data_IF_926782970228
#
_entry.id   IF_926782970228
#
_cell.length_a   1.000
_cell.length_b   1.000
_cell.length_c   1.000
_cell.angle_alpha   90.00
_cell.angle_beta   90.00
_cell.angle_gamma   90.00
#
_symmetry.space_group_name_H-M   'P 1'
#
loop_
_entity.id
_entity.type
_entity.pdbx_description
1 polymer ?
#
# COMPACT_ATOMS: atom_id res chain seq x y z
N UNK A 1 -79.98 5.96 -33.84
CA UNK A 1 -79.40 5.53 -34.69
C UNK A 1 -77.73 6.20 -33.87
N UNK A 2 -76.68 5.40 -33.08
CA UNK A 2 -75.61 5.51 -32.50
C UNK A 2 -74.74 6.05 -33.08
N UNK A 3 -74.10 7.32 -33.10
CA UNK A 3 -72.96 7.98 -33.94
C UNK A 3 -71.82 7.09 -32.77
N UNK A 4 -71.19 7.06 -34.03
CA UNK A 4 -69.62 6.25 -33.67
C UNK A 4 -68.55 7.53 -33.67
N UNK A 5 -67.65 7.77 -32.82
CA UNK A 5 -66.72 9.03 -32.86
C UNK A 5 -65.18 8.04 -33.29
N UNK A 6 -65.04 8.44 -34.14
CA UNK A 6 -63.63 7.68 -34.38
C UNK A 6 -62.64 8.40 -34.06
N UNK A 7 -61.95 8.18 -32.36
CA UNK A 7 -60.84 8.77 -32.05
C UNK A 7 -59.64 8.13 -32.93
N UNK A 8 -59.05 8.99 -33.64
CA UNK A 8 -57.75 9.43 -34.67
C UNK A 8 -56.44 9.30 -33.29
N UNK A 9 -55.64 8.12 -32.87
CA UNK A 9 -54.80 8.46 -31.76
C UNK A 9 -52.95 8.51 -32.74
N UNK A 10 -52.66 9.68 -33.26
CA UNK A 10 -51.25 10.14 -33.58
C UNK A 10 -50.29 9.56 -32.52
N UNK A 11 -50.36 7.92 -33.06
CA UNK A 11 -48.32 7.58 -32.28
C UNK A 11 -47.26 8.44 -32.98
N UNK A 12 -46.79 9.20 -31.52
CA UNK A 12 -45.60 9.94 -31.87
C UNK A 12 -44.77 9.34 -31.34
N UNK A 13 -43.71 8.49 -32.93
CA UNK A 13 -42.39 7.84 -32.10
C UNK A 13 -41.48 8.47 -31.32
N UNK A 14 -41.68 8.30 -30.49
CA UNK A 14 -40.43 8.64 -29.20
C UNK A 14 -39.44 7.88 -29.57
N UNK A 15 -38.07 8.68 -30.39
CA UNK A 15 -36.41 7.94 -30.58
C UNK A 15 -36.33 7.10 -29.31
N UNK A 16 -36.02 5.95 -29.55
CA UNK A 16 -35.31 4.94 -28.39
C UNK A 16 -34.20 5.37 -28.57
N UNK A 17 -33.58 6.44 -27.93
CA UNK A 17 -31.46 6.29 -27.86
C UNK A 17 -32.09 5.16 -26.70
N UNK A 18 -30.71 3.90 -27.20
CA UNK A 18 -30.39 2.96 -26.62
C UNK A 18 -29.37 3.79 -25.65
N UNK A 19 -29.90 3.67 -24.63
CA UNK A 19 -28.47 4.10 -23.78
C UNK A 19 -26.99 3.34 -23.94
N UNK A 20 -26.07 3.85 -24.18
CA UNK A 20 -24.79 2.99 -24.40
C UNK A 20 -24.65 2.70 -23.13
N UNK A 21 -24.76 1.56 -22.90
CA UNK A 21 -24.29 0.58 -21.11
C UNK A 21 -22.57 1.02 -20.91
N UNK A 22 -22.90 1.35 -19.29
CA UNK A 22 -21.81 1.86 -18.60
C UNK A 22 -20.76 0.89 -18.96
N UNK A 23 -19.31 1.32 -19.41
CA UNK A 23 -18.03 0.58 -19.81
C UNK A 23 -16.90 0.98 -19.17
N UNK A 24 -17.39 1.76 -18.42
CA UNK A 24 -16.44 2.53 -17.48
C UNK A 24 -15.90 1.86 -16.18
N UNK A 25 -14.61 1.72 -15.88
CA UNK A 25 -13.94 0.87 -15.12
C UNK A 25 -13.32 2.27 -13.54
N UNK A 26 -13.55 2.30 -12.90
CA UNK A 26 -12.95 2.76 -11.67
C UNK A 26 -11.82 2.13 -10.84
N UNK A 27 -10.68 2.88 -10.30
CA UNK A 27 -9.51 2.17 -9.55
C UNK A 27 -10.40 0.72 -8.18
N UNK A 28 -11.45 1.30 -8.09
CA UNK A 28 -12.17 0.74 -6.86
C UNK A 28 -12.60 -0.76 -7.34
N UNK A 29 -12.86 -0.83 -8.80
CA UNK A 29 -13.24 -1.77 -9.72
C UNK A 29 -12.22 -2.93 -9.97
N UNK A 30 -11.21 -2.80 -9.15
CA UNK A 30 -9.54 -3.47 -9.58
C UNK A 30 -9.02 -4.01 -8.19
N UNK A 31 -8.77 -5.08 -8.30
CA UNK A 31 -8.23 -5.32 -7.12
C UNK A 31 -6.80 -6.52 -7.73
N UNK A 32 -5.33 -5.96 -7.64
CA UNK A 32 -3.91 -6.91 -8.22
C UNK A 32 -3.47 -7.80 -6.63
N UNK A 33 -3.40 -8.96 -7.34
CA UNK A 33 -2.93 -10.02 -6.30
C UNK A 33 -1.73 -10.47 -6.81
N UNK A 34 -0.49 -9.90 -6.05
CA UNK A 34 0.66 -10.61 -6.72
C UNK A 34 0.90 -12.24 -6.51
N UNK A 35 1.53 -12.68 -7.94
CA UNK A 35 1.91 -14.32 -7.54
C UNK A 35 2.39 -15.03 -6.52
N UNK A 36 2.14 -15.70 -5.82
CA UNK A 36 1.92 -16.64 -4.45
C UNK A 36 2.70 -17.86 -4.72
N UNK A 37 3.52 -18.39 -4.07
CA UNK A 37 4.40 -19.83 -4.28
C UNK A 37 3.54 -20.90 -4.58
N UNK A 38 1.97 -20.88 -4.23
CA UNK A 38 1.24 -21.22 -4.18
C UNK A 38 0.11 -21.49 -4.94
N UNK A 39 0.01 -20.50 -6.09
CA UNK A 39 -0.60 -20.51 -6.96
C UNK A 39 -0.39 -21.21 -8.60
N UNK A 40 -1.84 -21.66 -8.96
CA UNK A 40 -1.88 -22.53 -10.28
C UNK A 40 -1.03 -22.48 -11.53
N UNK A 41 -0.58 -21.22 -11.83
CA UNK A 41 0.14 -20.43 -12.78
C UNK A 41 1.88 -20.93 -12.46
N UNK A 42 1.62 -20.57 -11.61
CA UNK A 42 3.77 -20.84 -11.03
C UNK A 42 4.58 -20.55 -12.08
N UNK A 43 4.36 -19.19 -12.44
CA UNK A 43 5.72 -19.14 -13.39
C UNK A 43 6.73 -17.90 -12.80
N UNK A 44 6.02 -17.38 -11.43
CA UNK A 44 7.06 -17.02 -10.27
C UNK A 44 7.46 -15.64 -10.63
N UNK A 45 6.54 -14.57 -10.91
CA UNK A 45 6.46 -13.14 -11.52
C UNK A 45 6.05 -12.71 -11.91
N UNK A 46 4.10 -12.79 -12.14
CA UNK A 46 3.13 -12.25 -12.44
C UNK A 46 2.19 -11.82 -11.34
N UNK A 47 1.15 -11.44 -11.48
CA UNK A 47 0.05 -11.22 -10.77
C UNK A 47 -1.39 -11.12 -11.56
N UNK A 48 -2.13 -11.61 -10.50
CA UNK A 48 -4.03 -11.57 -10.70
C UNK A 48 -4.39 -10.23 -10.76
N UNK A 49 -4.72 -10.25 -11.86
CA UNK A 49 -5.86 -9.15 -12.06
C UNK A 49 -7.77 -9.48 -11.76
N UNK A 50 -8.16 -9.02 -10.77
CA UNK A 50 -9.43 -8.98 -10.90
C UNK A 50 -10.11 -7.86 -11.06
N UNK A 51 -11.02 -7.71 -12.17
CA UNK A 51 -11.72 -6.57 -12.66
C UNK A 51 -13.62 -7.08 -12.51
N UNK A 52 -13.81 -6.32 -11.28
CA UNK A 52 -15.49 -6.33 -10.55
C UNK A 52 -16.31 -6.15 -12.09
N UNK A 53 -17.18 -6.91 -12.04
CA UNK A 53 -18.35 -7.12 -13.14
C UNK A 53 -19.29 -6.44 -13.10
N UNK A 54 -19.58 -5.17 -13.69
CA UNK A 54 -20.31 -3.93 -13.36
C UNK A 54 -21.56 -3.50 -14.76
N UNK A 55 -22.33 -3.20 -14.32
CA UNK A 55 -23.01 -2.26 -15.71
C UNK A 55 -23.37 -3.63 -16.70
N UNK A 56 -22.77 -2.99 -18.36
CA UNK A 56 -23.14 -3.80 -19.09
C UNK A 56 -22.08 -4.36 -20.22
N UNK A 57 -20.72 -4.85 -19.00
CA UNK A 57 -19.54 -5.29 -19.49
C UNK A 57 -19.98 -7.00 -18.97
N UNK A 58 -19.50 -7.71 -20.28
CA UNK A 58 -19.43 -8.71 -20.31
C UNK A 58 -17.95 -9.86 -20.91
N UNK A 59 -17.45 -9.04 -20.67
CA UNK A 59 -16.19 -9.66 -21.01
C UNK A 59 -14.96 -8.06 -21.05
N UNK A 60 -13.57 -8.93 -20.74
CA UNK A 60 -12.53 -7.73 -20.83
C UNK A 60 -11.18 -8.51 -21.71
N UNK A 61 -10.01 -7.56 -21.78
CA UNK A 61 -9.57 -8.02 -22.21
C UNK A 61 -8.01 -6.98 -22.25
N UNK A 62 -6.61 -7.08 -21.80
CA UNK A 62 -5.48 -6.30 -21.75
C UNK A 62 -5.31 -5.95 -23.26
N UNK A 63 -5.08 -4.85 -23.42
CA UNK A 63 -4.31 -4.25 -24.75
C UNK A 63 -3.49 -3.36 -24.51
N UNK A 64 -2.64 -3.04 -25.45
CA UNK A 64 -1.74 -1.60 -25.38
C UNK A 64 -2.09 -0.52 -24.95
N UNK A 65 -1.09 0.12 -24.89
CA UNK A 65 -1.62 1.43 -24.20
C UNK A 65 -1.19 2.51 -24.99
N UNK A 66 -0.54 2.50 -26.58
CA UNK A 66 -0.34 2.87 -27.31
C UNK A 66 -1.23 3.22 -28.38
N UNK A 67 -1.70 4.27 -28.05
CA UNK A 67 -3.02 5.03 -29.18
C UNK A 67 -2.19 5.82 -30.13
N UNK A 68 -2.41 5.61 -31.34
CA UNK A 68 -1.88 6.57 -32.69
C UNK A 68 -2.67 7.59 -32.54
N UNK A 69 -1.93 9.11 -32.24
CA UNK A 69 -2.08 10.20 -32.51
C UNK A 69 -3.39 10.44 -33.21
N UNK A 70 -3.66 9.81 -34.41
CA UNK A 70 -4.25 9.89 -35.87
C UNK A 70 -5.65 9.03 -35.53
N UNK A 71 -5.39 8.17 -35.12
CA UNK A 71 -7.05 6.99 -34.74
C UNK A 71 -6.53 5.72 -35.99
N UNK A 72 -5.73 5.87 -36.45
CA UNK A 72 -5.60 4.93 -37.56
C UNK A 72 -5.12 4.06 -37.60
N UNK A 73 -4.65 3.66 -36.30
CA UNK A 73 -3.69 1.83 -36.46
C UNK A 73 -4.68 1.15 -34.76
N UNK A 74 -4.95 -0.13 -34.83
CA UNK A 74 -5.61 -0.60 -33.90
C UNK A 74 -4.57 -1.13 -32.76
N UNK A 75 -5.20 -1.16 -31.83
CA UNK A 75 -4.57 -1.18 -30.28
C UNK A 75 -4.75 -2.92 -30.72
N UNK A 76 -3.62 -3.65 -30.55
CA UNK A 76 -3.61 -5.21 -29.94
C UNK A 76 -3.25 -5.04 -29.04
N UNK A 77 -3.90 -6.24 -28.89
CA UNK A 77 -4.49 -6.80 -27.10
C UNK A 77 -2.94 -7.56 -27.05
N UNK A 78 -2.48 -7.54 -25.88
CA UNK A 78 -1.62 -8.20 -25.29
C UNK A 78 -1.92 -9.85 -25.13
N UNK A 79 -0.92 -10.54 -25.34
CA UNK A 79 -0.94 -12.15 -24.75
C UNK A 79 0.67 -12.28 -24.12
N UNK A 80 0.14 -13.39 -23.22
CA UNK A 80 1.30 -14.35 -22.53
C UNK A 80 2.28 -14.61 -23.30
N UNK A 81 3.47 -14.99 -22.66
CA UNK A 81 4.55 -16.10 -23.99
C UNK A 81 3.98 -17.62 -23.24
N UNK A 82 3.74 -17.67 -22.39
CA UNK A 82 3.04 -19.18 -22.00
C UNK A 82 1.99 -19.18 -21.72
N UNK A 83 1.34 -20.56 -22.12
CA UNK A 83 0.33 -20.98 -21.63
C UNK A 83 0.22 -20.57 -20.32
N UNK A 84 -1.33 -20.42 -20.11
CA UNK A 84 -1.77 -20.66 -18.06
C UNK A 84 -3.55 -20.92 -18.41
N UNK A 85 -3.62 -21.57 -17.66
CA UNK A 85 -5.02 -21.50 -17.61
C UNK A 85 -6.02 -20.82 -17.21
N UNK A 86 -5.67 -20.00 -16.76
CA UNK A 86 -6.95 -18.61 -16.02
C UNK A 86 -7.13 -17.89 -17.53
N UNK A 87 -6.30 -17.45 -18.25
CA UNK A 87 -6.69 -16.50 -20.01
C UNK A 87 -6.90 -17.88 -21.00
N UNK A 88 -5.94 -18.86 -20.77
CA UNK A 88 -5.63 -19.86 -21.86
C UNK A 88 -7.22 -20.50 -22.39
N UNK A 89 -7.87 -20.77 -21.52
CA UNK A 89 -9.37 -22.01 -21.41
C UNK A 89 -10.48 -20.96 -21.86
N UNK A 90 -10.13 -19.47 -22.17
CA UNK A 90 -11.21 -17.87 -22.17
C UNK A 90 -11.20 -18.24 -24.12
N UNK A 91 -12.52 -17.74 -23.97
CA UNK A 91 -13.20 -17.64 -25.55
C UNK A 91 -12.99 -15.82 -25.91
N UNK A 92 -12.38 -15.88 -27.22
CA UNK A 92 -12.32 -14.66 -27.89
C UNK A 92 -13.01 -14.68 -29.03
N UNK A 93 -13.78 -13.88 -29.76
CA UNK A 93 -13.79 -13.69 -30.83
C UNK A 93 -13.47 -12.32 -32.01
N UNK A 94 -13.07 -13.06 -33.07
CA UNK A 94 -12.35 -11.99 -34.02
C UNK A 94 -12.66 -11.87 -35.30
N UNK A 95 -13.39 -10.89 -35.90
CA UNK A 95 -13.96 -10.54 -37.27
C UNK A 95 -15.57 -11.08 -37.22
N UNK A 96 -16.23 -12.01 -36.28
CA UNK A 96 -17.23 -12.52 -36.24
C UNK A 96 -17.31 -14.28 -35.98
N UNK A 97 -15.89 -14.50 -35.77
CA UNK A 97 -15.41 -16.17 -35.52
C UNK A 97 -14.93 -15.88 -34.12
N UNK A 98 -15.14 -17.01 -33.90
CA UNK A 98 -13.97 -17.75 -32.61
C UNK A 98 -12.80 -18.09 -33.09
N UNK A 99 -11.70 -17.31 -32.22
CA UNK A 99 -10.65 -17.14 -32.44
C UNK A 99 -9.89 -18.44 -32.45
N UNK A 100 -9.48 -19.29 -33.03
CA UNK A 100 -9.04 -20.80 -33.29
C UNK A 100 -7.75 -20.86 -33.27
N UNK A 101 -6.68 -20.28 -33.28
CA UNK A 101 -5.43 -20.13 -33.93
C UNK A 101 -4.52 -20.17 -32.47
N UNK A 102 -3.10 -21.28 -32.76
CA UNK A 102 -2.32 -21.58 -31.55
C UNK A 102 -1.99 -20.77 -30.82
N UNK A 103 -2.18 -19.10 -31.27
CA UNK A 103 -2.00 -17.89 -30.20
C UNK A 103 -3.13 -17.64 -29.57
N UNK A 104 -4.59 -17.86 -29.79
CA UNK A 104 -5.54 -17.72 -29.48
C UNK A 104 -5.55 -17.77 -27.76
N UNK A 105 -4.94 -19.22 -27.36
CA UNK A 105 -4.97 -19.74 -25.87
C UNK A 105 -3.56 -18.70 -24.99
N UNK A 106 -3.04 -17.70 -25.81
CA UNK A 106 -2.56 -16.86 -24.71
C UNK A 106 -2.77 -15.63 -24.77
N UNK A 107 -3.90 -15.45 -25.36
CA UNK A 107 -4.86 -13.96 -25.33
C UNK A 107 -5.02 -13.67 -23.74
N UNK A 108 -4.66 -12.32 -22.88
CA UNK A 108 -5.05 -12.21 -22.40
C UNK A 108 -6.52 -11.36 -21.83
N UNK A 109 -7.45 -12.03 -22.01
CA UNK A 109 -8.92 -12.05 -22.27
C UNK A 109 -9.48 -13.10 -20.77
N UNK A 110 -10.86 -12.17 -20.59
CA UNK A 110 -11.69 -12.80 -19.75
C UNK A 110 -13.16 -12.53 -19.62
N UNK A 111 -13.83 -13.71 -20.15
CA UNK A 111 -15.46 -13.91 -19.85
C UNK A 111 -16.17 -14.35 -18.93
N UNK A 112 -15.25 -15.55 -18.65
CA UNK A 112 -15.93 -16.16 -17.40
C UNK A 112 -16.39 -15.34 -16.00
N UNK A 113 -16.94 -15.34 -15.49
CA UNK A 113 -17.40 -14.90 -14.27
C UNK A 113 -17.06 -15.47 -12.73
N UNK A 114 -16.02 -15.08 -11.79
CA UNK A 114 -16.42 -16.07 -10.73
C UNK A 114 -16.61 -14.82 -9.66
N UNK A 115 -16.92 -15.18 -8.24
CA UNK A 115 -17.06 -14.53 -7.23
C UNK A 115 -16.09 -14.27 -6.11
N UNK A 116 -15.64 -13.09 -5.82
CA UNK A 116 -14.29 -12.47 -5.12
C UNK A 116 -15.06 -12.11 -3.85
N UNK A 117 -14.52 -12.47 -2.55
CA UNK A 117 -14.98 -12.05 -1.48
C UNK A 117 -15.32 -10.17 -1.32
N UNK A 118 -14.49 -9.16 -2.17
CA UNK A 118 -14.26 -8.37 -2.11
C UNK A 118 -14.87 -7.63 -3.04
N UNK A 119 -15.02 -7.89 -4.13
CA UNK A 119 -15.82 -7.29 -5.51
C UNK A 119 -16.65 -8.00 -6.06
N UNK A 120 -17.33 -9.00 -5.50
CA UNK A 120 -18.26 -9.69 -5.89
C UNK A 120 -18.50 -10.47 -7.41
N UNK A 121 -19.71 -10.35 -8.23
CA UNK A 121 -18.73 -11.12 -9.03
C UNK A 121 -17.63 -10.31 -10.24
N UNK A 122 -17.05 -10.79 -10.68
CA UNK A 122 -15.44 -10.15 -10.85
C UNK A 122 -14.96 -11.51 -12.24
N UNK A 123 -14.70 -10.86 -13.25
CA UNK A 123 -13.29 -11.15 -13.79
C UNK A 123 -12.12 -11.33 -13.78
N UNK A 124 -11.26 -12.48 -13.87
CA UNK A 124 -9.92 -12.76 -13.73
C UNK A 124 -8.72 -12.99 -14.74
N UNK A 125 -8.14 -12.22 -14.66
CA UNK A 125 -6.82 -12.24 -15.91
C UNK A 125 -5.39 -12.44 -15.12
N UNK A 126 -4.70 -13.25 -15.33
CA UNK A 126 -3.56 -13.49 -15.11
C UNK A 126 -2.34 -12.70 -16.05
N UNK A 127 -1.78 -11.64 -15.13
CA UNK A 127 -1.05 -10.78 -16.38
C UNK A 127 0.93 -11.15 -15.86
N UNK A 128 1.04 -11.72 -17.14
CA UNK A 128 2.61 -12.38 -16.49
C UNK A 128 3.65 -11.10 -16.80
N UNK A 129 4.63 -10.68 -16.05
CA UNK A 129 6.11 -10.14 -16.44
C UNK A 129 6.14 -9.60 -18.02
N UNK A 130 5.83 -10.60 -19.15
CA UNK A 130 6.38 -10.28 -20.44
C UNK A 130 5.08 -10.39 -20.94
N UNK A 131 4.72 -9.57 -21.63
CA UNK A 131 4.04 -9.41 -22.47
C UNK A 131 3.98 -8.94 -24.32
N UNK A 132 3.73 -9.79 -24.94
CA UNK A 132 3.69 -9.89 -26.32
C UNK A 132 2.98 -9.37 -27.06
N UNK A 133 3.00 -8.61 -27.97
CA UNK A 133 1.78 -7.42 -28.90
C UNK A 133 2.12 -7.68 -30.37
N UNK A 134 1.27 -8.29 -31.36
CA UNK A 134 1.33 -7.82 -32.83
C UNK A 134 1.38 -9.23 -32.92
N UNK A 135 1.85 -9.21 -34.39
CA UNK A 135 2.59 -10.43 -35.37
C UNK A 135 3.84 -9.72 -36.12
N UNK A 136 4.63 -11.02 -36.65
CA UNK A 136 5.75 -10.50 -37.58
C UNK A 136 5.42 -9.81 -38.64
N UNK A 137 4.17 -10.16 -39.46
CA UNK A 137 4.10 -9.43 -40.39
C UNK A 137 3.47 -7.62 -40.13
N UNK A 138 2.99 -7.62 -39.11
CA UNK A 138 2.61 -6.22 -38.91
C UNK A 138 3.28 -5.44 -37.69
N UNK A 139 3.37 -4.36 -36.62
CA UNK A 139 3.87 -3.71 -35.75
C UNK A 139 3.69 -5.05 -35.10
N UNK A 140 4.47 -5.02 -33.67
CA UNK A 140 5.23 -6.26 -32.83
C UNK A 140 5.99 -6.02 -31.68
N UNK A 141 5.93 -6.80 -30.62
CA UNK A 141 6.98 -6.63 -29.77
C UNK A 141 6.82 -7.06 -28.66
N UNK A 142 7.31 -6.98 -27.38
CA UNK A 142 7.43 -7.22 -26.55
C UNK A 142 7.57 -6.63 -25.37
N UNK A 143 6.86 -5.96 -24.04
CA UNK A 143 7.26 -5.45 -23.38
C UNK A 143 7.46 -6.10 -21.66
N UNK A 144 7.95 -5.75 -20.67
CA UNK A 144 8.35 -6.22 -19.19
C UNK A 144 7.37 -5.22 -18.89
N UNK A 145 6.63 -6.07 -17.79
CA UNK A 145 5.65 -5.15 -16.68
C UNK A 145 6.30 -5.15 -15.76
N UNK A 146 6.42 -3.74 -15.27
CA UNK A 146 7.50 -2.96 -14.11
C UNK A 146 6.47 -2.06 -13.79
N UNK A 147 6.73 -1.48 -12.30
CA UNK A 147 6.16 -0.34 -11.50
C UNK A 147 6.04 0.60 -12.65
N UNK A 148 4.58 1.16 -12.75
CA UNK A 148 4.51 2.83 -13.35
C UNK A 148 3.87 1.72 -14.82
N UNK A 149 4.50 0.67 -15.14
CA UNK A 149 3.90 0.34 -16.52
C UNK A 149 2.30 1.04 -16.74
N UNK A 150 2.23 1.02 -18.06
CA UNK A 150 0.40 1.44 -18.26
C UNK A 150 0.09 0.57 -19.22
N UNK A 151 -1.49 -0.19 -18.63
CA UNK A 151 -2.11 -1.03 -19.51
C UNK A 151 -3.52 -0.60 -19.40
N UNK A 152 -4.39 -1.29 -20.77
CA UNK A 152 -5.67 -0.64 -21.27
C UNK A 152 -6.47 -1.99 -20.50
N UNK A 153 -7.39 -1.53 -19.95
CA UNK A 153 -8.26 -2.96 -20.05
C UNK A 153 -9.59 -2.71 -20.66
N UNK A 154 -9.71 -2.88 -21.77
CA UNK A 154 -10.83 -3.22 -22.81
C UNK A 154 -12.00 -3.70 -22.28
N UNK A 155 -13.00 -2.64 -22.06
CA UNK A 155 -14.30 -3.47 -21.67
C UNK A 155 -15.10 -3.83 -23.06
N UNK A 156 -15.85 -4.90 -22.42
CA UNK A 156 -16.67 -4.79 -23.69
C UNK A 156 -18.41 -4.99 -23.22
N UNK A 157 -19.11 -5.01 -24.28
CA UNK A 157 -20.60 -4.92 -24.00
C UNK A 157 -21.12 -6.37 -24.15
N UNK A 158 -20.89 -7.06 -25.58
CA UNK A 158 -20.39 -8.27 -26.03
C UNK A 158 -19.76 -9.73 -24.77
N UNK A 159 -19.86 -10.53 -24.73
CA UNK A 159 -19.10 -11.70 -24.61
C UNK A 159 -18.35 -12.09 -25.33
N UNK A 160 -16.78 -12.65 -25.09
CA UNK A 160 -16.27 -13.09 -25.97
C UNK A 160 -14.86 -11.65 -26.58
N UNK A 161 -14.81 -10.94 -25.92
CA UNK A 161 -14.67 -9.75 -26.14
C UNK A 161 -14.88 -9.45 -27.99
N UNK A 162 -16.18 -9.44 -28.33
CA UNK A 162 -16.74 -9.11 -29.31
C UNK A 162 -16.83 -7.73 -29.89
N UNK A 163 -15.75 -7.51 -30.97
CA UNK A 163 -15.82 -5.98 -31.59
C UNK A 163 -17.16 -5.60 -32.39
N UNK A 164 -18.24 -6.38 -32.31
CA UNK A 164 -19.40 -6.29 -33.03
C UNK A 164 -20.57 -5.38 -32.22
N UNK A 165 -20.17 -5.08 -30.83
CA UNK A 165 -20.75 -4.80 -30.06
C UNK A 165 -20.09 -3.35 -29.63
N UNK A 166 -20.63 -2.52 -28.66
CA UNK A 166 -19.47 -1.46 -27.80
C UNK A 166 -18.56 -1.47 -27.46
N UNK A 167 -17.05 -1.28 -27.23
CA UNK A 167 -16.41 -1.36 -26.64
C UNK A 167 -15.66 0.10 -25.67
N UNK A 168 -15.26 -0.25 -24.50
CA UNK A 168 -14.22 0.84 -24.20
C UNK A 168 -12.14 0.69 -23.51
N UNK A 169 -11.95 1.86 -23.63
CA UNK A 169 -10.80 1.27 -23.05
C UNK A 169 -10.76 1.81 -21.93
N UNK A 170 -9.88 1.44 -20.54
CA UNK A 170 -9.66 2.11 -19.35
C UNK A 170 -8.80 1.88 -18.58
N UNK A 171 -8.02 2.77 -18.98
CA UNK A 171 -5.98 3.04 -18.85
C UNK A 171 -5.83 2.67 -17.23
N UNK A 172 -5.02 1.82 -16.84
CA UNK A 172 -4.48 1.87 -15.20
C UNK A 172 -3.01 1.77 -15.47
N UNK A 173 -2.45 1.95 -14.25
CA UNK A 173 -1.09 1.73 -14.13
C UNK A 173 -0.61 1.01 -13.73
N UNK A 174 -0.18 -0.22 -13.60
CA UNK A 174 0.16 -0.95 -12.30
C UNK A 174 1.35 -0.46 -11.73
N UNK A 175 0.98 -0.89 -10.04
CA UNK A 175 2.05 -0.98 -9.04
C UNK A 175 2.60 -2.57 -8.91
N UNK A 176 3.56 -2.63 -9.66
CA UNK A 176 4.62 -3.63 -8.87
C UNK A 176 5.44 -3.62 -7.81
N UNK A 177 5.19 -3.87 -7.20
CA UNK A 177 6.49 -4.02 -5.90
C UNK A 177 7.30 -5.25 -5.56
N UNK A 178 8.42 -5.41 -6.43
CA UNK A 178 9.65 -5.97 -7.04
C UNK A 178 10.18 -6.48 -5.51
N UNK A 179 10.47 -8.14 -5.17
CA UNK A 179 10.34 -8.38 -3.80
C UNK A 179 11.62 -8.03 -3.15
N UNK A 180 12.81 -7.72 -3.78
CA UNK A 180 14.17 -7.03 -3.48
C UNK A 180 14.40 -5.53 -3.41
N UNK A 181 13.36 -5.18 -4.11
CA UNK A 181 12.78 -3.11 -4.21
C UNK A 181 12.49 -3.19 -2.50
N UNK A 182 11.48 -4.10 -2.13
CA UNK A 182 10.64 -3.69 -0.93
C UNK A 182 11.26 -4.68 0.31
N UNK A 183 12.30 -5.68 0.05
CA UNK A 183 13.42 -5.97 1.11
C UNK A 183 14.52 -4.65 0.97
N UNK A 184 15.07 -3.59 0.09
CA UNK A 184 15.87 -3.08 0.41
C UNK A 184 15.00 -1.28 0.87
N UNK A 185 13.73 -1.24 0.85
CA UNK A 185 12.64 -0.06 1.45
C UNK A 185 12.95 -0.41 2.65
N UNK A 186 12.07 -1.88 2.99
CA UNK A 186 12.07 -2.12 4.57
C UNK A 186 13.32 -2.43 5.59
N UNK A 187 14.22 -2.52 4.78
CA UNK A 187 15.57 -2.29 5.52
C UNK A 187 16.28 -0.97 6.25
N UNK A 188 15.93 0.07 5.19
CA UNK A 188 15.93 1.68 5.23
C UNK A 188 15.20 2.41 6.08
N UNK A 189 14.17 1.78 6.52
CA UNK A 189 12.61 2.37 6.77
C UNK A 189 13.91 1.53 8.30
N UNK A 190 13.79 0.73 8.25
CA UNK A 190 14.01 0.00 10.09
C UNK A 190 15.62 0.66 10.50
N UNK A 191 16.26 0.74 9.78
CA UNK A 191 17.92 1.78 9.85
C UNK A 191 17.42 2.99 10.28
N UNK A 192 16.83 3.54 9.69
CA UNK A 192 16.10 5.22 10.29
C UNK A 192 15.92 5.11 11.70
N UNK A 193 14.55 4.36 11.43
CA UNK A 193 13.84 4.26 13.02
C UNK A 193 14.56 3.78 13.74
N UNK A 194 15.07 3.04 13.71
CA UNK A 194 16.44 2.02 15.01
C UNK A 194 17.30 3.78 15.40
N UNK A 195 18.05 4.35 14.60
CA UNK A 195 18.59 5.58 14.71
C UNK A 195 17.78 6.83 15.45
N UNK A 196 16.38 6.81 15.09
CA UNK A 196 15.32 8.08 15.60
C UNK A 196 15.34 7.16 17.37
N UNK A 197 15.41 6.01 17.26
CA UNK A 197 14.83 5.92 18.70
C UNK A 197 15.69 5.69 19.76
N UNK A 198 17.47 5.72 19.27
CA UNK A 198 18.57 5.42 19.52
C UNK A 198 18.18 7.01 20.37
N UNK A 199 18.54 7.75 19.08
CA UNK A 199 18.84 9.67 19.28
C UNK A 199 17.99 10.01 20.72
N UNK A 200 16.57 9.59 20.30
CA UNK A 200 15.55 9.91 21.18
C UNK A 200 15.59 9.38 22.56
N UNK A 201 16.54 7.97 22.60
CA UNK A 201 16.82 7.50 24.04
C UNK A 201 15.51 6.94 24.39
N UNK A 202 14.96 6.34 23.13
CA UNK A 202 13.29 5.70 23.14
C UNK A 202 13.47 3.96 22.63
N UNK A 203 12.84 3.63 22.27
CA UNK A 203 12.60 1.84 21.96
C UNK A 203 12.15 1.53 20.42
N UNK A 204 13.22 0.54 20.26
CA UNK A 204 11.77 0.35 18.72
C UNK A 204 11.38 -1.10 18.84
N UNK A 205 9.76 -0.50 18.27
CA UNK A 205 8.86 -2.04 18.61
C UNK A 205 8.58 -2.56 17.03
N UNK A 206 8.04 -3.90 16.62
CA UNK A 206 8.23 -4.39 15.34
C UNK A 206 6.63 -4.69 15.57
N UNK A 207 6.15 -4.21 14.61
CA UNK A 207 4.61 -4.75 14.37
C UNK A 207 4.56 -5.73 12.68
N UNK A 208 4.37 -7.07 13.19
CA UNK A 208 4.07 -7.71 11.69
C UNK A 208 2.57 -7.81 11.55
N UNK A 209 2.18 -7.23 10.45
CA UNK A 209 0.98 -7.26 10.39
C UNK A 209 -0.18 -6.28 11.18
N UNK A 210 -0.78 -5.55 10.73
CA UNK A 210 -1.88 -4.75 11.38
C UNK A 210 -2.08 -5.45 13.23
N UNK A 211 -2.36 -6.78 13.00
CA UNK A 211 -3.22 -7.38 14.44
C UNK A 211 -1.79 -6.87 15.74
N UNK A 212 -0.66 -6.74 14.81
CA UNK A 212 0.73 -6.80 16.22
C UNK A 212 0.47 -5.37 16.76
N UNK A 213 -0.02 -4.66 15.48
CA UNK A 213 0.12 -2.65 15.99
C UNK A 213 -0.07 -2.81 17.49
N UNK A 214 -1.73 -3.18 18.19
CA UNK A 214 -2.17 -2.87 19.33
C UNK A 214 -1.35 -3.45 20.87
N UNK A 215 -0.68 -4.62 20.40
CA UNK A 215 0.52 -5.21 21.46
C UNK A 215 1.46 -3.98 21.75
N UNK A 216 2.06 -3.80 20.38
CA UNK A 216 3.38 -2.86 20.76
C UNK A 216 3.17 -1.64 21.46
N UNK A 217 1.94 -1.05 20.95
CA UNK A 217 1.13 0.27 21.14
C UNK A 217 1.08 0.10 22.87
N UNK A 218 0.76 -0.81 23.51
CA UNK A 218 0.51 -1.14 25.36
C UNK A 218 2.22 -1.31 25.72
N UNK A 219 2.96 -2.05 24.65
CA UNK A 219 4.51 -2.22 25.30
C UNK A 219 4.86 -0.62 25.58
N UNK A 220 5.09 0.21 24.52
CA UNK A 220 5.20 1.21 24.57
C UNK A 220 4.67 2.03 25.81
N UNK A 221 3.20 2.32 25.81
CA UNK A 221 2.59 3.32 26.51
C UNK A 221 3.05 2.46 28.35
N UNK A 222 3.09 1.24 28.71
CA UNK A 222 3.39 0.51 29.89
C UNK A 222 4.81 0.98 30.26
N UNK A 223 5.91 1.64 29.97
CA UNK A 223 6.95 2.35 30.24
C UNK A 223 6.72 3.19 30.87
N UNK A 224 5.65 3.62 30.35
CA UNK A 224 5.33 5.47 30.78
C UNK A 224 4.71 5.16 32.12
N UNK A 225 4.01 4.07 32.91
CA UNK A 225 3.28 3.58 33.95
C UNK A 225 3.87 4.15 35.14
N UNK A 226 3.15 4.50 36.31
CA UNK A 226 3.89 4.88 37.45
C UNK A 226 4.45 6.67 37.59
N UNK A 227 4.53 6.93 36.13
CA UNK A 227 4.30 8.39 36.71
C UNK A 227 3.15 9.33 36.73
N UNK A 228 3.57 10.62 37.37
CA UNK A 228 1.96 11.11 38.20
C UNK A 228 1.24 11.91 36.94
N UNK A 229 2.50 12.61 35.70
CA UNK A 229 1.90 13.09 34.71
C UNK A 229 2.49 12.41 33.40
N UNK A 230 1.82 12.10 32.70
CA UNK A 230 2.28 11.46 31.35
C UNK A 230 2.02 12.56 30.07
N UNK A 231 2.39 11.93 29.26
CA UNK A 231 2.11 13.34 27.98
C UNK A 231 2.57 12.31 26.69
N UNK A 232 1.94 12.01 26.05
CA UNK A 232 2.01 11.32 24.72
C UNK A 232 1.45 11.84 23.36
N UNK A 233 2.53 11.90 22.37
CA UNK A 233 1.81 12.70 20.95
C UNK A 233 2.14 11.34 20.39
N UNK A 234 1.01 10.67 19.59
CA UNK A 234 1.05 9.97 18.68
C UNK A 234 1.97 10.15 17.35
N UNK A 235 2.89 10.49 16.73
CA UNK A 235 3.04 10.74 15.43
C UNK A 235 2.62 9.57 14.10
N UNK A 236 1.48 9.81 13.13
CA UNK A 236 1.27 8.24 12.57
C UNK A 236 1.74 8.48 10.77
N UNK A 237 1.95 7.64 10.64
CA UNK A 237 1.79 7.51 9.02
C UNK A 237 0.46 7.35 8.27
N UNK A 238 -0.49 8.34 7.31
CA UNK A 238 -1.55 8.75 7.23
C UNK A 238 -1.61 8.14 5.46
N UNK A 239 -0.71 7.08 5.00
CA UNK A 239 -0.34 7.13 3.68
C UNK A 239 -1.14 6.00 3.84
N UNK A 240 -1.59 5.69 2.08
CA UNK A 240 -2.41 4.42 1.88
C UNK A 240 -2.36 2.98 2.10
N UNK A 241 -0.59 2.55 2.38
CA UNK A 241 -0.64 1.56 3.24
C UNK A 241 -0.97 1.06 4.75
N UNK A 242 -1.22 2.45 5.15
CA UNK A 242 -1.71 1.91 6.99
C UNK A 242 -2.90 1.70 6.68
N UNK A 243 -3.52 1.49 5.66
CA UNK A 243 -5.21 1.04 5.80
C UNK A 243 -5.83 0.33 7.04
N UNK A 244 -4.81 -0.76 6.90
CA UNK A 244 -5.36 -1.97 7.83
C UNK A 244 -5.33 -1.23 9.62
N UNK A 245 -4.17 -0.97 9.49
CA UNK A 245 -3.36 -0.42 11.16
C UNK A 245 -4.19 0.45 11.71
N UNK A 246 -4.95 1.79 10.49
CA UNK A 246 -5.74 2.66 11.36
C UNK A 246 -7.30 1.64 11.53
N UNK A 247 -7.09 1.09 11.00
CA UNK A 247 -8.89 -0.40 11.66
C UNK A 247 -8.37 -0.86 12.42
N UNK A 248 -7.40 -1.58 12.86
CA UNK A 248 -7.02 -1.93 14.27
C UNK A 248 -6.60 -0.72 15.14
N UNK A 249 -6.10 0.15 15.05
CA UNK A 249 -6.31 1.68 15.91
C UNK A 249 -7.40 2.15 16.36
N UNK A 250 -8.27 2.15 15.38
CA UNK A 250 -9.64 2.90 16.21
C UNK A 250 -10.33 1.76 16.45
N UNK A 251 -10.94 0.55 15.96
CA UNK A 251 -11.70 -0.51 16.80
C UNK A 251 -11.13 -1.64 17.31
N UNK A 252 -9.53 -1.73 17.81
CA UNK A 252 -9.19 -2.27 19.05
C UNK A 252 -8.21 -1.58 19.97
N UNK A 253 -7.14 -0.76 19.00
CA UNK A 253 -5.92 -0.05 20.43
C UNK A 253 -7.51 1.50 20.96
N UNK A 254 -8.02 1.75 20.46
CA UNK A 254 -8.93 2.88 21.43
C UNK A 254 -9.84 2.40 22.37
N UNK A 255 -10.05 1.39 22.53
CA UNK A 255 -11.13 0.72 23.62
C UNK A 255 -9.87 0.10 24.75
N UNK A 256 -8.78 -0.62 24.20
CA UNK A 256 -7.57 -0.52 24.68
C UNK A 256 -6.88 0.40 25.78
N UNK A 257 -6.72 1.34 24.82
CA UNK A 257 -6.15 2.32 25.28
C UNK A 257 -7.03 3.17 26.37
N UNK A 258 -8.31 3.29 26.17
CA UNK A 258 -9.38 3.51 27.66
C UNK A 258 -9.23 2.44 28.82
N UNK A 259 -8.63 1.82 28.52
CA UNK A 259 -8.83 0.66 29.64
C UNK A 259 -6.86 1.13 30.58
N UNK A 260 -6.10 1.26 29.40
CA UNK A 260 -4.52 1.55 30.21
C UNK A 260 -4.43 2.94 30.69
N UNK A 261 -5.37 4.03 30.39
CA UNK A 261 -5.13 5.54 30.46
C UNK A 261 -5.95 5.81 32.15
N UNK A 262 -6.90 4.60 32.75
CA UNK A 262 -6.94 4.38 34.10
C UNK A 262 -6.02 4.30 35.02
N UNK A 263 -4.95 3.55 34.42
CA UNK A 263 -4.03 3.13 35.46
C UNK A 263 -2.79 4.36 35.32
N UNK A 264 -3.31 5.64 34.85
CA UNK A 264 -2.23 7.00 35.48
C UNK A 264 -3.21 8.35 35.78
N UNK A 265 -2.25 8.73 36.77
CA UNK A 265 -3.61 10.35 37.16
C UNK A 265 -4.08 11.14 36.55
N UNK A 266 -2.77 11.49 35.92
CA UNK A 266 -2.74 12.74 34.83
C UNK A 266 -2.27 11.92 33.48
N UNK A 267 -3.08 12.58 32.25
CA UNK A 267 -2.71 11.81 31.12
C UNK A 267 -2.69 12.91 30.02
N UNK A 268 -1.86 13.60 29.09
CA UNK A 268 -2.45 14.30 27.99
C UNK A 268 -2.27 13.31 26.50
N UNK A 269 -2.87 13.23 25.66
CA UNK A 269 -2.65 12.69 24.19
C UNK A 269 -2.65 13.63 23.19
N UNK A 270 -1.53 13.68 22.38
CA UNK A 270 -1.30 14.32 21.43
C UNK A 270 -1.52 13.55 20.07
N UNK A 271 -2.12 13.70 18.64
CA UNK A 271 -1.25 13.29 17.69
C UNK A 271 -1.13 14.52 16.55
N UNK A 272 -0.12 13.57 15.78
CA UNK A 272 0.21 14.07 14.30
C UNK A 272 0.08 12.94 13.51
N UNK A 273 -0.49 13.74 12.24
CA UNK A 273 -0.48 12.60 10.98
C UNK A 273 0.36 13.29 9.58
N UNK A 274 1.33 12.67 9.64
CA UNK A 274 1.74 12.69 8.37
C UNK A 274 2.11 12.05 7.23
N UNK A 275 2.02 12.26 6.02
CA UNK A 275 2.19 11.85 5.11
C UNK A 275 3.36 12.50 4.11
N UNK A 276 3.56 12.37 2.35
CA UNK A 276 4.11 12.45 1.79
C UNK A 276 4.03 14.43 1.74
N UNK A 277 5.50 14.75 1.06
CA UNK A 277 5.23 16.39 0.51
C UNK A 277 3.96 16.61 -0.69
N UNK A 278 3.16 17.66 -0.34
CA UNK A 278 2.32 17.58 -1.74
C UNK A 278 0.92 17.24 -1.78
N UNK A 279 0.92 16.14 -0.56
CA UNK A 279 -0.39 15.71 -0.35
C UNK A 279 -1.43 16.80 0.57
N UNK A 280 -2.36 16.65 1.35
CA UNK A 280 -3.31 17.31 1.29
C UNK A 280 -3.15 18.25 3.23
N UNK A 281 -2.43 17.59 3.97
CA UNK A 281 -1.99 17.81 5.37
C UNK A 281 -0.72 19.23 4.75
N UNK A 282 -1.38 20.13 5.83
CA UNK A 282 -0.11 21.38 5.67
C UNK A 282 -0.88 21.98 7.06
N UNK A 283 0.43 22.05 8.27
CA UNK A 283 0.44 22.72 9.40
C UNK A 283 1.90 23.30 9.27
N UNK A 284 1.66 24.88 9.79
CA UNK A 284 3.29 25.46 9.32
C UNK A 284 3.74 25.14 8.28
N UNK A 285 3.21 24.90 7.21
CA UNK A 285 4.41 24.59 5.86
C UNK A 285 4.93 22.95 6.04
N UNK A 286 4.52 22.39 6.86
CA UNK A 286 4.98 20.84 6.92
C UNK A 286 3.93 20.30 6.90
N UNK A 287 4.12 18.75 5.93
CA UNK A 287 3.08 17.91 5.57
C UNK A 287 2.68 17.09 6.77
N UNK A 288 1.83 17.92 7.68
CA UNK A 288 1.53 16.85 9.02
C UNK A 288 0.12 17.68 9.10
N UNK A 289 -0.68 16.78 9.67
CA UNK A 289 -1.95 17.28 10.98
C UNK A 289 -1.90 17.38 11.99
N UNK A 290 -1.91 18.43 12.40
CA UNK A 290 -1.82 18.47 13.78
C UNK A 290 -2.83 18.58 14.72
N UNK A 291 -2.88 17.65 16.10
CA UNK A 291 -3.91 17.96 17.07
C UNK A 291 -3.29 18.47 18.55
N UNK A 292 -3.85 19.18 18.88
CA UNK A 292 -3.28 19.53 20.50
C UNK A 292 -3.49 18.84 21.37
N UNK A 293 -2.85 18.62 22.57
CA UNK A 293 -3.23 18.40 23.44
C UNK A 293 -4.34 18.12 24.07
N UNK A 294 -5.00 16.52 24.34
CA UNK A 294 -6.51 16.26 24.91
C UNK A 294 -6.45 15.33 26.13
N UNK A 295 -7.15 15.35 27.00
CA UNK A 295 -7.43 14.39 28.44
C UNK A 295 -8.43 13.72 27.85
N UNK A 296 -8.67 13.56 26.77
CA UNK A 296 -10.32 13.20 26.32
C UNK A 296 -9.79 11.79 25.41
N UNK A 297 -9.57 10.64 25.56
CA UNK A 297 -9.84 9.34 25.01
C UNK A 297 -10.74 9.56 23.48
N UNK A 298 -11.84 10.22 24.36
CA UNK A 298 -13.32 10.00 23.12
C UNK A 298 -12.84 11.53 21.65
N UNK A 299 -12.09 12.23 22.15
CA UNK A 299 -11.33 12.87 21.10
C UNK A 299 -10.71 12.56 20.53
N UNK A 300 -9.67 12.11 21.10
CA UNK A 300 -8.76 11.51 20.42
C UNK A 300 -9.23 10.14 19.36
N UNK A 301 -9.99 9.46 19.60
CA UNK A 301 -10.75 8.58 19.23
C UNK A 301 -11.64 9.48 17.78
N UNK A 302 -11.88 10.40 17.88
CA UNK A 302 -12.36 11.13 16.87
C UNK A 302 -11.47 11.82 15.98
N UNK A 303 -10.20 12.08 16.57
CA UNK A 303 -9.27 12.67 15.53
C UNK A 303 -8.60 11.16 14.47
N UNK A 304 -8.40 10.01 15.14
CA UNK A 304 -7.90 8.55 14.54
C UNK A 304 -8.93 8.45 13.78
N UNK A 305 -10.69 8.53 13.80
CA UNK A 305 -11.38 8.46 12.69
C UNK A 305 -11.45 8.82 11.71
N UNK A 306 -10.87 10.26 12.03
CA UNK A 306 -11.07 11.74 10.71
C UNK A 306 -9.86 11.65 10.00
N UNK A 307 -8.67 10.69 10.09
CA UNK A 307 -7.80 10.60 9.35
C UNK A 307 -8.50 10.01 7.79
N UNK A 308 -7.67 10.63 6.77
CA UNK A 308 -7.99 10.17 5.50
C UNK A 308 -7.35 9.81 4.61
N UNK A 309 -7.07 8.20 4.80
CA UNK A 309 -6.25 7.61 4.53
C UNK A 309 -5.84 6.57 2.83
N UNK A 310 -4.95 7.66 2.47
CA UNK A 310 -4.70 7.34 1.28
C UNK A 310 -3.40 8.02 0.52
N UNK A 311 -2.93 8.20 -0.66
CA UNK A 311 -1.56 8.37 -0.84
C UNK A 311 -0.72 7.66 -0.38
N UNK A 312 0.61 8.59 -0.69
CA UNK A 312 1.88 7.39 -0.80
C UNK A 312 2.41 6.67 -1.74
N UNK A 313 2.35 6.93 -2.74
CA UNK A 313 2.20 5.82 -3.92
C UNK A 313 4.06 5.93 -4.28
N UNK A 314 4.58 6.71 -3.61
CA UNK A 314 6.11 6.69 -3.66
C UNK A 314 6.61 6.93 -1.77
N UNK A 315 7.63 6.07 -1.88
CA UNK A 315 8.43 6.38 -0.40
C UNK A 315 9.91 7.20 -1.09
N UNK A 316 10.36 8.27 0.04
CA UNK A 316 10.31 8.31 1.55
C UNK A 316 9.10 8.95 1.44
N UNK A 317 8.74 9.17 2.82
CA UNK A 317 7.51 9.71 4.00
C UNK A 317 8.53 10.62 4.73
N UNK A 318 7.32 12.01 4.62
CA UNK A 318 7.92 13.05 5.77
C UNK A 318 8.27 13.35 7.30
N UNK A 319 8.49 12.25 7.76
CA UNK A 319 8.56 11.13 8.93
C UNK A 319 9.65 12.60 10.11
N UNK A 320 10.69 12.98 9.59
CA UNK A 320 11.37 14.03 10.17
C UNK A 320 10.81 15.32 10.54
N UNK A 321 9.56 15.78 10.09
CA UNK A 321 8.56 16.58 9.99
C UNK A 321 7.61 16.39 10.39
N UNK A 322 7.18 15.13 10.93
CA UNK A 322 6.19 14.54 12.01
C UNK A 322 6.84 14.44 13.17
N UNK A 323 7.81 14.27 13.52
CA UNK A 323 8.60 13.99 14.67
C UNK A 323 8.91 15.61 15.49
N UNK A 324 9.22 16.58 13.94
CA UNK A 324 9.60 18.00 14.25
C UNK A 324 8.09 18.60 14.85
N UNK A 325 7.07 18.86 14.43
CA UNK A 325 6.04 19.03 14.47
C UNK A 325 5.32 18.76 16.10
N UNK A 326 5.83 17.51 16.03
CA UNK A 326 5.97 16.66 17.63
C UNK A 326 6.28 17.38 18.97
N UNK A 327 7.63 17.59 18.88
CA UNK A 327 8.50 18.35 19.33
C UNK A 327 8.27 19.65 19.86
N UNK A 328 7.99 20.51 18.66
CA UNK A 328 8.07 21.44 18.52
C UNK A 328 6.53 22.85 18.96
N UNK A 329 5.70 21.96 18.90
CA UNK A 329 4.35 22.77 18.62
C UNK A 329 3.67 22.06 19.78
N UNK A 330 3.61 21.05 20.59
CA UNK A 330 3.44 20.73 21.54
C UNK A 330 3.63 21.77 23.02
N UNK A 331 3.02 22.06 23.91
CA UNK A 331 2.92 22.62 24.95
C UNK A 331 3.49 21.54 25.97
N UNK A 332 4.70 21.15 26.22
CA UNK A 332 5.29 19.78 26.80
C UNK A 332 4.85 20.60 28.42
N UNK A 333 4.59 19.59 29.27
CA UNK A 333 4.85 20.05 30.86
C UNK A 333 5.99 19.54 30.90
N UNK A 334 6.93 20.35 31.61
CA UNK A 334 8.43 20.10 32.42
C UNK A 334 8.26 19.21 33.62
N UNK A 335 7.10 18.77 34.16
CA UNK A 335 7.25 17.83 35.22
C UNK A 335 6.97 16.63 34.82
N UNK A 336 6.14 16.68 33.86
CA UNK A 336 5.76 15.28 32.75
C UNK A 336 6.59 14.11 32.33
N UNK A 337 6.27 13.21 32.35
CA UNK A 337 7.36 12.15 31.92
C UNK A 337 6.27 12.01 30.06
N UNK A 338 7.33 12.42 29.03
CA UNK A 338 7.23 12.56 27.74
C UNK A 338 7.40 11.63 27.18
N UNK A 339 6.79 11.46 26.35
CA UNK A 339 7.14 10.51 24.87
C UNK A 339 6.60 10.43 23.94
N UNK A 340 7.16 10.56 22.68
CA UNK A 340 6.64 10.51 20.91
C UNK A 340 6.36 8.96 20.79
N UNK A 341 5.16 8.63 20.06
CA UNK A 341 5.42 7.37 19.59
C UNK A 341 5.08 7.31 18.02
N UNK A 342 6.12 7.41 16.84
CA UNK A 342 6.10 7.88 16.27
C UNK A 342 5.93 5.94 15.38
N UNK A 343 4.52 5.91 14.29
CA UNK A 343 4.33 4.54 13.76
C UNK A 343 4.24 4.95 12.01
N UNK A 344 4.57 3.70 11.84
CA UNK A 344 5.23 3.99 9.98
C UNK A 344 5.80 3.08 9.63
N UNK A 345 5.73 2.91 8.18
CA UNK A 345 5.71 1.62 7.31
C UNK A 345 7.33 2.16 6.29
N UNK A 346 7.50 3.22 6.49
CA UNK A 346 8.41 3.69 5.23
C UNK A 346 9.58 4.71 5.95
N UNK A 347 11.01 4.54 5.00
CA UNK A 347 11.77 5.66 5.90
C UNK A 347 11.59 7.03 5.88
N UNK A 348 11.86 7.88 6.35
CA UNK A 348 12.28 9.37 5.75
C UNK A 348 13.02 9.91 5.26
N UNK A 349 12.29 11.04 4.07
CA UNK A 349 13.33 11.65 3.15
C UNK A 349 14.79 12.18 3.69
N UNK A 350 15.86 11.66 2.75
CA UNK A 350 16.83 11.70 3.57
C UNK A 350 17.35 12.97 3.26
N UNK A 351 16.71 14.31 2.42
CA UNK A 351 16.94 15.40 2.68
C UNK A 351 16.11 16.10 3.11
N UNK A 352 15.76 17.41 3.53
CA UNK A 352 14.55 18.40 4.07
C UNK A 352 13.80 18.99 2.61
N UNK A 353 12.67 18.70 2.05
CA UNK A 353 11.46 19.41 1.35
C UNK A 353 11.16 20.53 1.72
N UNK A 354 10.63 20.88 3.13
CA UNK A 354 9.77 21.67 3.91
C UNK A 354 10.87 23.29 3.92
N UNK A 355 9.73 24.22 4.48
CA UNK A 355 10.60 25.42 4.67
C UNK A 355 11.68 25.05 6.02
N UNK A 356 11.68 24.45 6.58
CA UNK A 356 12.84 24.14 7.56
C UNK A 356 13.82 22.95 7.26
N UNK A 357 14.97 23.01 7.25
CA UNK A 357 15.75 22.51 7.58
C UNK A 357 15.61 21.22 8.76
N UNK A 358 14.75 20.39 8.70
CA UNK A 358 14.34 19.46 9.10
C UNK A 358 15.25 17.69 9.03
N UNK A 359 16.22 17.56 10.10
CA UNK A 359 16.64 16.15 9.95
C UNK A 359 16.84 15.61 11.08
N UNK A 360 16.86 14.44 10.93
CA UNK A 360 17.16 13.59 12.62
C UNK A 360 18.39 14.00 13.66
N UNK A 361 19.18 14.43 12.94
CA UNK A 361 19.57 15.43 14.54
C UNK A 361 19.19 16.36 15.40
N UNK A 362 18.85 17.08 14.52
CA UNK A 362 17.69 18.48 15.00
C UNK A 362 16.68 17.95 16.01
N UNK A 363 15.64 16.46 15.42
CA UNK A 363 14.56 16.27 15.81
C UNK A 363 14.90 15.28 17.39
N UNK A 364 16.36 14.83 17.18
CA UNK A 364 16.58 14.41 18.25
C UNK A 364 17.27 14.91 19.01
N UNK A 365 18.16 15.94 18.85
CA UNK A 365 18.45 16.98 19.86
C UNK A 365 17.43 17.57 20.36
N UNK A 366 16.64 18.27 19.95
CA UNK A 366 15.23 19.13 20.45
C UNK A 366 14.68 17.96 21.58
N UNK A 367 14.12 16.66 21.52
CA UNK A 367 13.17 16.19 21.57
C UNK A 367 14.53 15.57 22.89
N UNK A 368 16.14 15.57 23.16
CA UNK A 368 16.75 15.56 24.35
C UNK A 368 16.61 16.80 25.18
N UNK A 369 16.30 17.93 24.07
CA UNK A 369 16.52 18.77 25.14
C UNK A 369 14.98 19.01 25.90
N UNK A 370 13.78 18.72 25.89
CA UNK A 370 13.00 18.66 26.62
C UNK A 370 12.76 17.49 27.28
N UNK A 371 13.54 16.54 27.56
CA UNK A 371 13.16 15.28 27.88
C UNK A 371 12.42 14.33 27.36
N UNK A 372 12.18 14.48 25.79
CA UNK A 372 11.08 13.71 25.32
C UNK A 372 11.50 12.46 25.12
N UNK A 373 10.87 11.10 25.32
CA UNK A 373 11.32 9.67 24.78
C UNK A 373 11.01 9.77 23.41
N UNK A 374 11.48 9.01 21.97
CA UNK A 374 11.31 9.04 20.81
C UNK A 374 11.02 7.24 20.63
N UNK A 375 9.89 6.72 20.97
CA UNK A 375 9.85 5.41 20.69
C UNK A 375 9.08 5.04 18.95
N UNK A 376 9.48 4.54 18.41
CA UNK A 376 9.46 3.89 16.99
C UNK A 376 8.36 2.56 17.05
N UNK A 377 7.49 2.52 16.28
CA UNK A 377 6.61 0.98 15.99
C UNK A 377 7.15 1.33 14.55
N UNK A 378 7.85 0.68 13.84
CA UNK A 378 7.65 -0.44 12.43
C UNK A 378 6.62 -1.29 12.01
N UNK A 379 6.57 -0.85 11.50
CA UNK A 379 4.88 -1.41 10.21
C UNK A 379 5.53 -2.68 9.25
N UNK A 380 5.35 -3.85 9.36
CA UNK A 380 5.82 -4.78 8.37
C UNK A 380 4.94 -5.57 8.20
N UNK A 381 4.91 -6.53 6.83
CA UNK A 381 4.29 -7.15 6.32
C UNK A 381 4.57 -8.29 7.38
N UNK A 382 3.47 -9.66 7.57
CA UNK A 382 3.64 -10.72 8.12
C UNK A 382 4.32 -11.90 7.82
N UNK A 383 4.25 -11.88 6.45
CA UNK A 383 5.58 -12.58 5.60
C UNK A 383 6.97 -12.41 5.72
N UNK A 384 7.25 -10.82 6.42
CA UNK A 384 8.54 -10.41 6.78
C UNK A 384 8.76 -11.28 8.21
N UNK A 385 8.10 -11.74 9.33
CA UNK A 385 8.38 -12.19 10.26
C UNK A 385 9.12 -13.25 10.26
N UNK A 386 8.63 -14.21 9.61
CA UNK A 386 10.15 -15.33 9.32
C UNK A 386 11.15 -14.82 8.95
N UNK A 387 11.78 -13.97 7.98
CA UNK A 387 12.98 -13.64 7.58
C UNK A 387 13.41 -12.86 8.43
N UNK A 388 12.94 -11.70 9.18
CA UNK A 388 13.20 -11.14 10.69
C UNK A 388 13.89 -11.81 11.27
N UNK A 389 13.09 -13.00 11.85
CA UNK A 389 13.04 -14.02 13.07
C UNK A 389 14.47 -14.54 12.84
N UNK A 390 15.33 -15.11 11.22
CA UNK A 390 15.76 -15.89 11.05
C UNK A 390 16.83 -14.57 11.32
N UNK A 391 17.11 -13.52 10.41
CA UNK A 391 18.21 -12.66 10.62
C UNK A 391 18.26 -11.72 11.80
N UNK A 392 17.57 -11.74 12.39
CA UNK A 392 17.86 -11.61 13.95
C UNK A 392 18.86 -12.49 14.77
N UNK A 393 18.34 -14.22 14.76
CA UNK A 393 18.81 -14.77 15.25
C UNK A 393 20.70 -14.89 15.14
N UNK A 394 21.01 -15.03 13.38
CA UNK A 394 21.84 -14.93 12.56
C UNK A 394 22.65 -13.59 13.46
N UNK A 395 22.37 -12.50 13.51
CA UNK A 395 22.58 -11.43 14.43
C UNK A 395 23.45 -11.59 15.56
N UNK A 396 22.38 -12.69 16.44
CA UNK A 396 22.58 -12.61 17.88
C UNK A 396 23.75 -13.45 17.95
N UNK A 397 23.78 -14.96 16.88
CA UNK A 397 24.32 -15.72 16.47
C UNK A 397 26.28 -15.16 16.11
N UNK A 398 26.21 -13.94 15.33
CA UNK A 398 27.36 -13.64 14.98
C UNK A 398 28.18 -12.76 16.13
N UNK A 399 27.26 -12.10 16.60
CA UNK A 399 27.42 -11.25 17.76
C UNK A 399 28.03 -12.11 19.22
N UNK A 400 27.54 -13.49 19.27
CA UNK A 400 28.10 -14.10 20.22
C UNK A 400 29.97 -14.90 20.07
N UNK A 401 30.18 -15.01 18.53
CA UNK A 401 31.58 -15.24 18.42
C UNK A 401 32.66 -14.67 19.36
N UNK A 402 33.54 -14.41 20.08
CA UNK A 402 34.39 -13.44 21.01
C UNK A 402 35.61 -13.11 19.47
N UNK A 403 36.43 -11.81 19.58
CA UNK A 403 37.42 -11.35 19.12
C UNK A 403 38.58 -12.51 19.87
N UNK A 404 38.48 -13.44 19.40
CA UNK A 404 40.11 -14.26 19.50
C UNK A 404 41.11 -14.05 18.47
N UNK A 405 41.80 -12.55 18.92
CA UNK A 405 43.42 -11.98 18.62
C UNK A 405 43.99 -11.10 19.38
N UNK A 406 44.17 -11.62 20.99
CA UNK A 406 45.05 -11.15 21.43
C UNK A 406 45.98 -12.19 21.61
N UNK A 407 47.54 -11.99 21.66
CA UNK A 407 48.68 -12.94 21.67
C UNK A 407 49.26 -13.47 23.51
N UNK A 408 49.21 -14.72 23.73
CA UNK A 408 50.32 -14.53 25.06
C UNK A 408 52.00 -15.00 23.98
N UNK A 409 53.03 -14.58 24.26
CA UNK A 409 54.04 -15.15 24.20
C UNK A 409 54.18 -16.54 24.57
N UNK A 410 54.74 -17.65 23.91
CA UNK A 410 55.84 -18.95 24.65
C UNK A 410 57.01 -18.20 24.90
N UNK A 411 57.46 -18.01 25.23
CA UNK A 411 59.55 -17.77 26.17
C UNK A 411 60.04 -19.06 26.21
N UNK A 412 60.91 -19.52 25.33
CA UNK A 412 62.00 -20.70 26.03
C UNK A 412 62.35 -20.78 26.94
N UNK A 413 62.10 -21.96 27.75
CA UNK A 413 62.91 -22.38 29.22
C UNK A 413 63.41 -23.30 28.81
N UNK A 414 65.21 -23.58 28.34
CA UNK A 414 65.78 -24.76 28.33
C UNK A 414 66.54 -25.16 30.17
N UNK A 415 66.24 -26.32 29.50
CA UNK A 415 67.36 -27.36 30.38
C UNK A 415 67.16 -27.89 32.37
N UNK A 416 68.30 -28.87 32.39
CA UNK A 416 67.67 -29.79 33.27
C UNK A 416 66.93 -30.57 33.99
N UNK A 417 67.32 -32.19 33.63
CA UNK A 417 68.52 -33.07 33.32
C UNK A 417 68.24 -34.02 32.67
#
# INVERSE_FOLDING_TARGET
MKRIFVLLALFAAVPVFASKGDLKLSPEDLLVVPESQNDIVNDGNGFHLFIRKKGSINSVLIAESTKDPRGKLDNFAYRAEKYNRINGDEIRMLNGKKLDSPSARYSLVATTVEVHPVLGECFHIYVPKKLVFGYSWTRHGEIEVRDGTFLNIRTFEKYFCDYSGAYDDNPFRVKVIDEKESEEFKTKAEEEFNKIAKGGKGNIFYSFGARQLPPQLKKSLSEMEGADKAELVFAIDATGSMKDDFWELYHVWIPELKVQLRKFSHVRLGLVLYKDYGEEYDFDGLPVKYFAFTESVDEFAKWIKSAYIHGGDDRPEAVFEALYASVRYYDWNRDAKKKIVLIGDAEPHPHPRGPFPVDRNLVTSLAAEQGIALDCIIIMDESYKKVFERESREKEMRAVKPSEKTGALIQSVSDVK
#
